data_IF_872206648128
#
_entry.id   IF_872206648128
#
_cell.length_a   1.000
_cell.length_b   1.000
_cell.length_c   1.000
_cell.angle_alpha   90.00
_cell.angle_beta   90.00
_cell.angle_gamma   90.00
#
_symmetry.space_group_name_H-M   'P 1'
#
loop_
_entity.id
_entity.type
_entity.pdbx_description
1 polymer ?
#
# COMPACT_ATOMS: atom_id res chain seq x y z
N UNK A 1 -7.77 -5.94 22.31
CA UNK A 1 -7.59 -5.99 23.86
C UNK A 1 -5.72 -6.37 23.74
N UNK A 2 -5.39 -6.52 22.76
CA UNK A 2 -3.84 -6.86 22.72
C UNK A 2 -3.08 -5.60 22.47
N UNK A 3 -3.54 -4.34 21.98
CA UNK A 3 -2.77 -3.01 21.87
C UNK A 3 -2.15 -2.30 23.65
N UNK A 4 -0.94 -1.80 23.73
CA UNK A 4 -0.25 -1.81 24.65
C UNK A 4 -0.62 -0.76 25.84
N UNK A 5 -1.46 0.86 25.07
CA UNK A 5 -2.20 1.08 25.36
C UNK A 5 -3.73 0.92 26.18
N UNK A 6 -4.47 0.20 25.50
CA UNK A 6 -5.63 0.02 26.01
C UNK A 6 -5.92 -1.01 26.68
N UNK A 7 -4.70 -2.12 26.56
CA UNK A 7 -4.59 -3.32 27.94
C UNK A 7 -3.62 -2.31 28.90
N UNK A 8 -3.64 -1.38 29.39
CA UNK A 8 -3.00 -0.73 30.27
C UNK A 8 -1.73 -1.40 30.94
N UNK A 9 -1.20 -2.25 29.63
CA UNK A 9 0.45 -2.53 29.86
C UNK A 9 1.44 -1.02 29.89
N UNK A 10 1.02 -0.32 29.08
CA UNK A 10 1.71 1.28 29.22
C UNK A 10 1.12 1.97 29.50
N UNK A 11 1.22 3.09 30.80
CA UNK A 11 0.89 3.94 31.05
C UNK A 11 0.58 5.50 30.19
N UNK A 12 -0.48 5.84 30.10
CA UNK A 12 -0.03 7.79 29.47
C UNK A 12 0.83 8.38 29.08
N UNK A 13 1.34 7.98 30.54
CA UNK A 13 2.77 9.15 30.90
C UNK A 13 4.37 8.87 30.34
N UNK A 14 4.48 7.58 30.27
CA UNK A 14 5.32 6.72 29.62
C UNK A 14 4.98 6.59 27.93
N UNK A 15 4.03 6.59 27.41
CA UNK A 15 3.56 6.55 26.09
C UNK A 15 3.83 8.06 25.35
N UNK A 16 3.53 9.15 25.58
CA UNK A 16 3.78 10.40 25.94
C UNK A 16 5.37 10.67 26.03
N UNK A 17 6.19 10.07 27.27
CA UNK A 17 7.72 10.27 26.76
C UNK A 17 8.41 9.31 25.77
N UNK A 18 7.94 8.31 25.06
CA UNK A 18 8.55 7.43 24.39
C UNK A 18 8.20 8.18 23.14
N UNK A 19 6.83 8.61 22.82
CA UNK A 19 6.97 9.44 21.35
C UNK A 19 7.80 10.73 21.35
N UNK A 20 7.56 11.15 22.57
CA UNK A 20 8.83 12.49 22.70
C UNK A 20 10.43 12.11 22.75
N UNK A 21 10.68 11.13 23.04
CA UNK A 21 11.98 10.83 22.23
C UNK A 21 11.97 10.43 21.25
N UNK A 22 11.49 9.63 20.51
CA UNK A 22 11.32 9.22 19.13
C UNK A 22 11.03 10.26 18.35
N UNK A 23 10.53 11.78 18.51
CA UNK A 23 10.45 12.49 17.94
C UNK A 23 11.54 13.32 17.88
N UNK A 24 12.16 13.35 18.74
CA UNK A 24 13.59 14.46 18.99
C UNK A 24 14.79 13.56 18.27
N UNK A 25 14.71 12.56 18.52
CA UNK A 25 15.48 11.25 18.03
C UNK A 25 15.37 11.62 16.28
N UNK A 26 14.24 11.75 15.72
CA UNK A 26 13.71 11.35 14.36
C UNK A 26 14.45 13.21 13.47
N UNK A 27 13.73 14.13 14.89
CA UNK A 27 14.50 15.45 14.12
C UNK A 27 16.03 15.28 14.38
N UNK A 28 16.52 14.98 15.22
CA UNK A 28 17.84 14.97 15.42
C UNK A 28 18.70 14.26 13.82
N UNK A 29 17.83 13.02 13.52
CA UNK A 29 18.45 12.14 12.38
C UNK A 29 18.28 13.07 11.45
N UNK A 30 17.13 13.60 11.12
CA UNK A 30 16.70 14.53 10.09
C UNK A 30 17.94 15.32 9.42
N UNK A 31 18.38 16.02 11.07
CA UNK A 31 19.31 17.32 11.13
C UNK A 31 20.74 16.90 10.99
N UNK A 32 21.26 15.54 11.53
CA UNK A 32 22.43 15.01 11.68
C UNK A 32 22.92 14.63 9.26
N UNK A 33 21.92 14.17 9.34
CA UNK A 33 21.95 13.63 7.88
C UNK A 33 21.70 14.25 6.66
N UNK A 34 21.25 16.13 6.77
CA UNK A 34 21.26 16.83 6.23
C UNK A 34 20.10 16.47 4.89
N UNK A 35 19.12 15.48 5.32
CA UNK A 35 17.93 15.30 4.66
C UNK A 35 17.63 16.34 3.57
N UNK A 36 16.89 15.94 2.42
CA UNK A 36 16.95 16.91 0.78
C UNK A 36 15.16 17.90 1.89
N UNK A 37 15.31 18.89 1.43
CA UNK A 37 13.62 19.64 2.00
C UNK A 37 12.69 19.36 1.66
N UNK A 38 12.64 18.36 0.21
CA UNK A 38 11.95 17.92 -0.52
C UNK A 38 11.28 16.32 0.63
N UNK A 39 12.27 16.37 0.43
CA UNK A 39 12.20 14.65 2.08
C UNK A 39 11.06 15.07 3.15
N UNK A 40 11.95 16.84 3.65
CA UNK A 40 11.07 17.19 4.48
C UNK A 40 9.72 17.49 4.71
N UNK A 41 9.50 17.89 3.76
CA UNK A 41 8.14 18.37 3.10
C UNK A 41 7.19 17.33 2.98
N UNK A 42 7.66 16.10 2.39
CA UNK A 42 6.75 14.71 2.17
C UNK A 42 6.63 14.34 3.94
N UNK A 43 7.66 13.95 5.24
CA UNK A 43 7.31 13.38 6.39
C UNK A 43 6.37 14.58 6.96
N UNK A 44 6.59 16.05 6.45
CA UNK A 44 5.53 17.09 7.39
C UNK A 44 3.83 16.60 6.58
N UNK A 45 3.63 16.29 5.70
CA UNK A 45 2.62 16.16 4.54
C UNK A 45 1.97 14.76 5.10
N UNK A 46 2.99 13.71 5.24
CA UNK A 46 2.91 12.22 5.81
C UNK A 46 2.16 12.80 7.83
N UNK A 47 2.87 13.64 8.21
CA UNK A 47 2.10 13.69 9.61
C UNK A 47 0.49 14.39 9.73
N UNK A 48 0.88 15.68 8.93
CA UNK A 48 -0.46 16.28 8.79
C UNK A 48 -1.46 15.10 8.74
N UNK A 49 -1.37 14.31 7.12
CA UNK A 49 -2.65 13.72 6.83
C UNK A 49 -2.95 12.36 7.87
N UNK A 50 -1.88 12.08 8.48
CA UNK A 50 -1.90 11.17 9.72
C UNK A 50 -2.70 11.93 10.93
N UNK A 51 -2.27 13.58 11.04
CA UNK A 51 -2.99 13.94 12.16
C UNK A 51 -4.80 14.12 11.75
N UNK A 52 -4.92 14.89 10.77
CA UNK A 52 -6.57 15.08 10.13
C UNK A 52 -7.02 13.66 10.17
N UNK A 53 -6.44 12.45 9.94
CA UNK A 53 -7.34 11.35 9.47
C UNK A 53 -7.45 11.04 11.26
N UNK A 54 -6.11 11.34 12.22
CA UNK A 54 -7.00 11.01 14.08
C UNK A 54 -7.75 11.94 13.94
N UNK A 55 -8.06 13.04 13.82
CA UNK A 55 -8.81 13.86 14.55
C UNK A 55 -9.97 14.07 13.84
N UNK A 56 -10.97 12.85 13.12
CA UNK A 56 -12.40 12.63 12.59
C UNK A 56 -12.42 12.26 11.05
N UNK A 57 -11.51 12.57 9.96
CA UNK A 57 -11.56 12.29 8.97
C UNK A 57 -11.86 10.59 8.50
N UNK A 58 -11.38 9.28 9.37
CA UNK A 58 -11.65 7.67 9.32
C UNK A 58 -12.31 7.94 9.65
N UNK A 59 -13.75 8.86 9.75
CA UNK A 59 -14.96 7.79 10.27
C UNK A 59 -15.97 8.62 8.73
N UNK A 60 -15.50 9.26 7.77
CA UNK A 60 -15.62 9.70 6.37
C UNK A 60 -15.24 8.60 5.58
N UNK A 61 -16.54 7.93 5.07
CA UNK A 61 -16.76 6.73 4.50
C UNK A 61 -15.78 6.86 2.62
N UNK A 62 -14.88 6.30 1.84
CA UNK A 62 -14.00 6.41 0.96
C UNK A 62 -13.07 7.57 1.11
N UNK A 63 -12.97 8.36 1.85
CA UNK A 63 -12.15 9.43 1.79
C UNK A 63 -10.85 9.08 3.16
N UNK A 64 -11.68 8.11 3.81
CA UNK A 64 -10.69 7.50 4.66
C UNK A 64 -9.79 6.49 4.00
N UNK A 65 -10.28 5.57 3.09
CA UNK A 65 -9.45 4.85 1.78
C UNK A 65 -8.27 5.63 1.60
N UNK A 66 -8.53 6.70 0.64
CA UNK A 66 -7.75 7.61 -0.35
C UNK A 66 -6.40 8.28 1.04
N UNK A 67 -6.90 8.61 2.13
CA UNK A 67 -5.99 9.18 3.15
C UNK A 67 -4.95 8.00 3.56
N UNK A 68 -5.14 6.85 3.49
CA UNK A 68 -4.65 6.10 3.94
C UNK A 68 -3.58 5.28 2.88
N UNK A 69 -3.98 5.05 1.91
CA UNK A 69 -3.00 4.91 0.84
C UNK A 69 -2.35 5.92 0.07
N UNK A 70 -2.76 6.93 0.41
CA UNK A 70 -1.39 8.33 0.38
C UNK A 70 -0.33 8.35 0.84
N UNK A 71 -0.46 7.96 2.45
CA UNK A 71 0.35 7.53 3.47
C UNK A 71 1.46 6.15 2.50
N UNK A 72 1.02 5.58 1.79
CA UNK A 72 1.68 4.49 1.17
C UNK A 72 3.00 5.68 0.01
N UNK A 73 2.33 6.49 -0.84
CA UNK A 73 2.47 6.88 -1.59
C UNK A 73 3.47 7.94 -1.48
N UNK A 74 2.91 8.38 -0.05
CA UNK A 74 4.30 9.56 0.52
C UNK A 74 5.47 8.81 1.40
N UNK A 75 5.41 7.59 1.36
CA UNK A 75 6.27 7.12 1.96
C UNK A 75 7.55 6.59 0.87
N UNK A 76 7.03 6.32 -0.01
CA UNK A 76 7.37 5.68 -1.43
C UNK A 76 8.14 7.61 -2.11
N UNK A 77 7.53 7.88 -1.99
CA UNK A 77 8.20 9.94 -2.70
C UNK A 77 9.26 10.13 -1.87
N UNK A 78 9.16 9.98 -0.68
CA UNK A 78 9.84 10.45 0.81
C UNK A 78 10.81 9.61 0.79
N UNK A 79 11.15 8.31 0.19
CA UNK A 79 12.33 7.27 0.53
C UNK A 79 12.94 7.92 -1.12
N UNK A 80 12.26 7.78 -1.84
CA UNK A 80 13.04 8.59 -3.50
C UNK A 80 13.69 9.82 -3.22
N UNK A 81 13.49 10.66 -1.90
CA UNK A 81 13.93 12.19 -2.11
C UNK A 81 14.75 11.83 -1.34
N UNK A 82 14.80 10.83 -0.15
CA UNK A 82 15.99 10.95 0.61
C UNK A 82 17.08 10.56 0.21
N UNK A 83 16.91 9.32 -1.02
CA UNK A 83 18.18 8.54 -1.56
C UNK A 83 18.51 9.69 -3.15
N UNK A 84 17.93 10.81 -3.41
CA UNK A 84 17.82 11.42 -4.48
C UNK A 84 17.62 10.47 -5.70
N UNK A 85 16.82 9.52 -6.02
CA UNK A 85 16.21 8.73 -6.54
C UNK A 85 15.07 9.18 -7.40
N UNK A 86 15.27 9.33 -8.37
CA UNK A 86 14.14 10.48 -9.75
C UNK A 86 13.20 8.81 -9.91
N UNK A 87 12.06 9.18 -8.92
CA UNK A 87 11.24 7.83 -9.07
C UNK A 87 9.85 8.18 -10.50
N UNK A 88 9.86 7.22 -10.90
CA UNK A 88 8.96 7.16 -12.23
C UNK A 88 7.38 7.47 -12.20
N UNK A 89 6.65 8.39 -12.77
CA UNK A 89 5.38 8.19 -12.04
C UNK A 89 4.54 7.10 -12.25
N UNK A 90 5.00 5.90 -13.12
CA UNK A 90 4.58 4.88 -13.21
C UNK A 90 4.58 4.16 -11.69
N UNK A 91 5.54 3.80 -11.19
CA UNK A 91 5.84 3.61 -9.68
C UNK A 91 4.50 3.91 -8.71
N UNK A 92 4.47 5.27 -8.75
CA UNK A 92 3.98 6.61 -8.26
C UNK A 92 2.00 5.75 -8.10
N UNK A 93 1.99 5.52 -9.57
CA UNK A 93 0.62 4.89 -9.97
C UNK A 93 0.03 3.82 -9.70
N UNK A 94 1.57 2.69 -9.84
CA UNK A 94 1.31 1.55 -9.39
C UNK A 94 1.36 1.19 -7.53
N UNK A 95 2.07 1.80 -6.68
CA UNK A 95 2.10 2.38 -5.50
C UNK A 95 0.92 2.75 -4.90
N UNK A 96 -0.10 3.71 -5.44
CA UNK A 96 -1.14 4.34 -5.26
C UNK A 96 -2.41 3.71 -5.33
N UNK A 97 -2.28 2.60 -6.92
CA UNK A 97 -3.81 1.30 -7.20
C UNK A 97 -3.11 0.21 -6.43
N UNK A 98 -2.04 -0.23 -5.85
CA UNK A 98 -2.33 -1.49 -5.38
C UNK A 98 -2.49 -1.26 -3.34
N UNK A 99 -2.18 0.05 -2.93
CA UNK A 99 -2.24 0.22 -1.77
C UNK A 99 -3.33 1.01 -1.53
N UNK A 100 -4.30 1.43 -2.37
CA UNK A 100 -5.70 1.52 -2.16
C UNK A 100 -6.70 0.00 -2.29
N UNK A 101 -6.33 -0.87 -3.34
CA UNK A 101 -6.69 -2.00 -3.27
C UNK A 101 -6.61 -2.76 -2.13
N UNK A 102 -5.00 -2.98 -1.46
CA UNK A 102 -5.53 -3.33 -0.17
C UNK A 102 -5.96 -2.93 0.93
N UNK A 103 -6.31 -1.19 1.00
CA UNK A 103 -6.82 -0.90 2.21
C UNK A 103 -8.52 -1.47 1.82
N UNK A 104 -8.74 -1.26 0.77
CA UNK A 104 -10.41 -1.78 0.19
C UNK A 104 -10.74 -3.28 0.64
N UNK A 105 -9.49 -3.84 0.14
CA UNK A 105 -9.37 -5.54 0.25
C UNK A 105 -9.51 -5.38 2.00
N UNK A 106 -8.65 -5.09 3.16
CA UNK A 106 -9.19 -5.14 4.34
C UNK A 106 -10.40 -4.22 4.94
N UNK A 107 -11.09 -3.24 4.55
CA UNK A 107 -12.25 -2.90 4.65
C UNK A 107 -13.21 -3.73 4.78
N UNK A 108 -13.30 -4.54 3.04
CA UNK A 108 -14.10 -5.59 2.97
C UNK A 108 -14.12 -6.79 4.02
N UNK A 109 -12.57 -6.91 4.77
CA UNK A 109 -12.46 -8.27 5.20
C UNK A 109 -13.35 -7.83 6.61
N UNK A 110 -12.56 -6.85 7.66
CA UNK A 110 -13.26 -5.96 8.62
C UNK A 110 -14.84 -5.95 8.32
N UNK A 111 -15.36 -5.92 7.35
CA UNK A 111 -16.89 -5.62 7.42
C UNK A 111 -17.75 -7.01 7.00
N UNK A 112 -17.21 -8.40 6.39
CA UNK A 112 -17.13 -9.45 6.21
C UNK A 112 -17.38 -10.19 7.86
N UNK A 113 -16.39 -10.05 8.90
CA UNK A 113 -15.93 -10.86 9.75
C UNK A 113 -16.80 -10.32 11.32
N UNK A 114 -17.65 -9.08 10.84
CA UNK A 114 -19.01 -8.55 11.64
C UNK A 114 -17.90 -8.49 13.11
N UNK A 115 -16.78 -7.26 12.98
CA UNK A 115 -16.35 -7.58 13.84
C UNK A 115 -17.00 -6.41 15.15
N UNK A 116 -16.61 -6.99 16.69
CA UNK A 116 -17.35 -6.67 17.84
C UNK A 116 -16.95 -5.36 18.29
N UNK A 117 -15.77 -4.56 17.76
CA UNK A 117 -15.45 -3.88 18.33
C UNK A 117 -15.90 -2.10 17.88
N UNK A 118 -16.94 -1.57 18.78
CA UNK A 118 -17.70 -0.49 18.37
C UNK A 118 -16.99 0.51 17.72
N UNK A 119 -15.51 0.72 17.49
CA UNK A 119 -14.86 1.85 17.05
C UNK A 119 -15.18 1.16 15.75
N UNK A 120 -14.74 0.03 15.19
CA UNK A 120 -14.83 -0.73 13.79
C UNK A 120 -16.26 -0.41 13.42
N UNK A 121 -17.03 -0.55 13.71
CA UNK A 121 -18.58 -0.34 13.58
C UNK A 121 -18.72 0.98 13.10
N UNK A 122 -18.05 1.85 13.88
CA UNK A 122 -18.46 3.19 13.40
C UNK A 122 -17.52 3.74 11.98
N UNK A 123 -16.31 3.16 11.43
CA UNK A 123 -15.50 2.88 10.56
C UNK A 123 -15.98 2.39 9.25
N UNK A 124 -16.84 1.30 9.59
CA UNK A 124 -17.72 0.68 8.34
C UNK A 124 -19.54 0.97 7.76
N UNK A 125 -19.62 2.18 8.72
CA UNK A 125 -20.96 3.35 8.01
C UNK A 125 -20.45 3.63 6.96
N UNK A 126 -21.45 3.55 6.34
CA UNK A 126 -21.40 3.68 4.83
C UNK A 126 -20.85 2.75 3.91
N UNK A 127 -20.29 1.73 4.15
CA UNK A 127 -20.01 0.54 3.26
C UNK A 127 -21.04 -1.13 3.29
N UNK A 128 -21.40 -1.47 1.93
CA UNK A 128 -21.36 -2.85 2.05
C UNK A 128 -20.31 -3.55 0.94
N UNK A 129 -20.52 -4.55 1.29
CA UNK A 129 -20.08 -6.02 0.71
C UNK A 129 -19.88 -5.55 -1.04
N UNK A 130 -21.22 -5.13 -1.58
CA UNK A 130 -21.32 -5.17 -3.13
C UNK A 130 -20.32 -4.14 -3.56
N UNK A 131 -20.63 -3.05 -3.00
CA UNK A 131 -19.57 -1.59 -3.13
C UNK A 131 -18.31 -1.81 -3.13
N UNK A 132 -17.63 -2.80 -2.19
CA UNK A 132 -16.67 -2.91 -1.60
C UNK A 132 -16.11 -4.13 -2.71
N UNK A 133 -16.70 -5.28 -3.24
CA UNK A 133 -16.59 -5.88 -4.35
C UNK A 133 -16.43 -4.91 -5.88
N UNK A 134 -17.06 -4.13 -5.56
CA UNK A 134 -17.58 -3.49 -7.19
C UNK A 134 -16.11 -2.42 -6.73
N UNK A 135 -15.75 -2.09 -6.18
CA UNK A 135 -14.24 -1.03 -6.06
C UNK A 135 -13.26 -1.62 -6.13
N UNK A 136 -12.88 -3.12 -5.64
CA UNK A 136 -12.10 -4.05 -5.59
C UNK A 136 -11.69 -4.68 -7.08
N UNK A 137 -12.61 -5.12 -7.59
CA UNK A 137 -12.71 -5.74 -9.75
C UNK A 137 -12.59 -3.88 -10.02
N UNK A 138 -12.94 -2.74 -9.79
CA UNK A 138 -12.29 -1.52 -10.79
C UNK A 138 -10.50 -1.52 -10.00
N UNK A 139 -10.36 -1.77 -8.89
CA UNK A 139 -9.14 -1.55 -8.84
C UNK A 139 -7.72 -2.36 -9.14
N UNK A 140 -7.93 -3.80 -8.90
CA UNK A 140 -7.64 -4.94 -9.99
C UNK A 140 -7.95 -4.36 -11.15
N UNK A 141 -8.69 -4.11 -12.16
CA UNK A 141 -8.40 -3.57 -13.28
C UNK A 141 -7.60 -2.65 -13.65
N UNK A 142 -7.82 -1.13 -12.87
CA UNK A 142 -7.07 -0.12 -12.68
C UNK A 142 -5.31 -0.44 -12.43
N UNK A 143 -5.05 -1.71 -11.88
CA UNK A 143 -3.28 -2.00 -11.36
C UNK A 143 -3.15 -2.61 -12.93
N UNK A 144 -3.49 -3.53 -13.14
CA UNK A 144 -3.57 -4.62 -14.33
C UNK A 144 -3.04 -3.34 -15.69
N UNK A 145 -3.93 -2.32 -15.93
CA UNK A 145 -4.02 -1.67 -16.81
C UNK A 145 -2.81 -0.58 -16.97
N UNK A 146 -2.60 -0.10 -15.87
CA UNK A 146 -0.98 0.75 -15.12
C UNK A 146 -0.28 -0.24 -15.77
N UNK A 147 -0.40 -0.89 -15.61
CA UNK A 147 1.23 -2.09 -15.44
C UNK A 147 1.21 -2.63 -16.92
N UNK A 148 0.18 -3.02 -17.68
CA UNK A 148 0.52 -3.15 -18.92
C UNK A 148 0.73 -1.30 -19.55
N UNK A 149 0.29 -0.63 -19.47
CA UNK A 149 1.13 1.17 -20.15
C UNK A 149 2.55 1.17 -19.48
N UNK A 150 2.52 0.69 -18.45
CA UNK A 150 4.16 0.58 -17.96
C UNK A 150 4.83 0.26 -18.85
N UNK A 151 4.28 -1.35 -19.35
CA UNK A 151 5.16 -2.70 -20.18
C UNK A 151 5.43 -1.83 -21.25
N UNK A 152 4.56 -1.40 -21.96
CA UNK A 152 4.78 -0.90 -23.02
C UNK A 152 5.23 0.40 -23.52
N UNK A 153 5.97 1.10 -22.43
CA UNK A 153 5.92 2.26 -22.33
C UNK A 153 7.52 2.37 -23.05
N UNK A 154 8.71 3.73 -23.86
CA UNK A 154 9.80 3.86 -23.90
C UNK A 154 10.20 3.70 -23.04
N UNK A 155 9.86 4.20 -21.03
CA UNK A 155 10.49 4.22 -20.06
C UNK A 155 11.36 2.82 -20.07
N UNK A 156 9.92 1.77 -19.89
CA UNK A 156 10.28 0.90 -19.75
C UNK A 156 11.08 -0.30 -20.62
N UNK A 157 10.84 -0.13 -21.57
CA UNK A 157 11.44 -0.40 -23.09
C UNK A 157 13.03 -0.13 -23.04
N UNK A 158 13.57 1.09 -22.84
CA UNK A 158 14.62 1.33 -22.76
C UNK A 158 15.55 0.71 -21.55
N UNK A 159 14.91 0.40 -20.59
CA UNK A 159 15.49 -0.28 -19.10
C UNK A 159 15.45 -1.35 -19.17
N UNK A 160 14.47 -2.18 -19.81
CA UNK A 160 14.34 -3.65 -19.45
C UNK A 160 13.94 -4.23 -20.64
N UNK A 161 14.39 -4.03 -22.02
CA UNK A 161 13.96 -4.72 -22.94
C UNK A 161 12.75 -4.54 -23.56
N UNK A 162 12.20 -4.74 -25.04
CA UNK A 162 10.75 -5.27 -25.65
C UNK A 162 9.51 -6.36 -24.62
N UNK A 163 10.77 -7.21 -24.51
CA UNK A 163 10.34 -8.59 -23.85
C UNK A 163 9.57 -8.40 -22.48
N UNK A 164 9.77 -7.09 -21.88
CA UNK A 164 9.07 -6.87 -20.44
C UNK A 164 7.89 -6.95 -20.38
N UNK A 165 6.80 -6.90 -21.63
CA UNK A 165 5.61 -6.71 -21.86
C UNK A 165 5.18 -8.77 -21.40
N UNK A 166 5.84 -9.32 -21.31
CA UNK A 166 5.55 -10.75 -20.92
C UNK A 166 5.41 -10.82 -19.07
N UNK A 167 6.00 -10.17 -18.97
CA UNK A 167 5.76 -10.02 -16.95
C UNK A 167 4.61 -9.26 -16.73
N UNK A 168 3.48 -8.90 -17.90
CA UNK A 168 2.32 -8.41 -17.07
C UNK A 168 1.05 -9.78 -17.35
N UNK A 169 1.65 -10.97 -17.77
CA UNK A 169 0.95 -12.18 -17.34
C UNK A 169 0.54 -12.80 -16.46
N UNK A 170 1.98 -12.86 -15.31
CA UNK A 170 2.25 -13.14 -14.31
C UNK A 170 1.27 -12.02 -13.23
N UNK A 171 1.34 -10.66 -13.69
CA UNK A 171 0.74 -9.72 -13.07
C UNK A 171 -0.50 -10.24 -12.90
N UNK A 172 -1.42 -10.35 -14.00
CA UNK A 172 -2.74 -10.98 -14.34
C UNK A 172 -3.36 -11.79 -13.60
N UNK A 173 -2.70 -12.63 -13.53
CA UNK A 173 -2.49 -14.25 -13.22
C UNK A 173 -2.68 -13.92 -11.85
N UNK A 174 -1.88 -13.70 -11.23
CA UNK A 174 -2.03 -12.56 -9.35
C UNK A 174 -2.85 -11.60 -9.25
N UNK A 175 -3.20 -10.89 -9.34
CA UNK A 175 -4.31 -10.10 -9.54
C UNK A 175 -5.74 -10.82 -9.29
N UNK A 176 -5.88 -11.66 -9.77
CA UNK A 176 -7.10 -12.57 -10.74
C UNK A 176 -7.10 -13.40 -9.52
N UNK A 177 -5.97 -13.83 -8.89
CA UNK A 177 -6.03 -14.67 -7.80
C UNK A 177 -6.73 -14.26 -6.63
N UNK A 178 -5.45 -13.00 -6.28
CA UNK A 178 -5.94 -12.12 -4.98
C UNK A 178 -7.39 -11.72 -5.11
N UNK A 179 -7.90 -11.23 -6.30
CA UNK A 179 -9.29 -11.49 -6.33
C UNK A 179 -10.20 -12.61 -5.95
N UNK A 180 -10.31 -13.41 -6.56
CA UNK A 180 -10.35 -15.09 -5.88
C UNK A 180 -10.66 -15.09 -4.59
N UNK A 181 -9.21 -14.88 -3.80
CA UNK A 181 -8.96 -15.59 -2.44
C UNK A 181 -9.74 -14.71 -1.89
N UNK A 182 -10.26 -13.69 -2.29
CA UNK A 182 -10.99 -12.15 -1.43
C UNK A 182 -12.34 -12.10 -1.33
N UNK A 183 -12.65 -12.64 -2.54
CA UNK A 183 -13.76 -12.64 -3.45
C UNK A 183 -14.74 -14.18 -2.82
N UNK A 184 -14.17 -15.12 -3.32
CA UNK A 184 -14.95 -16.25 -2.96
C UNK A 184 -14.35 -17.23 -1.99
N UNK A 185 -13.19 -16.64 -1.72
CA UNK A 185 -12.90 -17.67 -0.43
C UNK A 185 -13.13 -17.18 0.54
N UNK A 186 -13.31 -16.10 0.51
CA UNK A 186 -13.54 -14.84 1.51
C UNK A 186 -12.15 -15.05 3.06
N UNK A 187 -11.30 -15.15 2.51
CA UNK A 187 -9.71 -15.41 3.01
C UNK A 187 -9.46 -13.97 3.47
N UNK A 188 -9.59 -13.15 3.94
CA UNK A 188 -9.27 -11.88 4.04
C UNK A 188 -9.14 -11.28 5.50
N UNK A 189 -8.53 -12.48 6.70
CA UNK A 189 -8.02 -11.46 7.90
C UNK A 189 -6.93 -10.69 8.38
N UNK A 190 -5.91 -10.91 6.97
CA UNK A 190 -4.88 -9.48 6.71
C UNK A 190 -4.55 -10.25 4.98
N UNK A 191 -5.27 -8.84 4.10
CA UNK A 191 -4.84 -9.34 2.58
C UNK A 191 -3.16 -9.49 2.30
N UNK A 192 -2.26 -8.93 3.40
CA UNK A 192 -0.81 -9.10 3.13
C UNK A 192 -0.27 -10.51 3.48
N UNK A 193 -0.87 -11.46 4.57
CA UNK A 193 -0.86 -12.53 4.34
C UNK A 193 -1.79 -13.91 3.72
N UNK A 194 -2.42 -13.20 2.89
CA UNK A 194 -2.96 -13.95 1.52
C UNK A 194 -1.28 -14.10 0.08
N UNK A 195 -1.11 -12.80 0.30
CA UNK A 195 0.27 -13.05 -0.89
C UNK A 195 1.19 -13.46 -0.81
N UNK A 196 1.38 -14.04 1.26
CA UNK A 196 2.89 -15.43 1.38
C UNK A 196 2.18 -16.61 1.64
N UNK A 197 1.08 -17.10 1.47
CA UNK A 197 0.70 -17.93 2.49
C UNK A 197 0.06 -18.79 1.01
N UNK A 198 -0.78 -18.34 -0.01
CA UNK A 198 -1.05 -19.05 -1.25
C UNK A 198 -0.13 -19.56 -1.92
N UNK A 199 0.23 -20.54 -2.49
CA UNK A 199 0.71 -21.05 -3.10
C UNK A 199 0.75 -20.59 -4.47
N UNK A 200 -0.29 -19.93 -5.33
CA UNK A 200 -0.68 -19.59 -6.16
C UNK A 200 -0.10 -17.96 -6.57
N UNK A 201 -0.60 -17.29 -5.27
CA UNK A 201 0.21 -15.87 -5.45
C UNK A 201 1.86 -15.89 -5.51
N UNK A 202 2.15 -17.04 -4.38
CA UNK A 202 4.03 -16.90 -4.47
C UNK A 202 3.86 -17.18 -5.88
N UNK A 203 3.73 -18.40 -6.56
CA UNK A 203 4.03 -18.37 -7.83
C UNK A 203 4.06 -17.78 -8.76
N UNK A 204 2.93 -17.04 -9.21
CA UNK A 204 2.50 -15.60 -9.98
C UNK A 204 3.67 -14.37 -9.45
N UNK A 205 4.40 -14.04 -7.85
CA UNK A 205 5.57 -13.02 -7.97
C UNK A 205 6.55 -14.38 -8.29
N UNK A 206 6.48 -14.73 -7.79
CA UNK A 206 7.99 -15.61 -8.42
C UNK A 206 8.53 -15.81 -10.10
N UNK A 207 7.34 -16.11 -10.46
CA UNK A 207 7.42 -16.15 -11.77
C UNK A 207 7.26 -14.53 -12.88
N UNK A 208 6.99 -13.28 -12.05
CA UNK A 208 6.80 -11.94 -12.51
C UNK A 208 8.59 -11.56 -12.13
N UNK A 209 8.68 -12.09 -10.93
CA UNK A 209 10.51 -11.56 -10.62
C UNK A 209 11.09 -12.34 -11.83
N UNK A 210 10.81 -13.62 -11.77
CA UNK A 210 12.19 -14.33 -12.84
C UNK A 210 11.93 -13.48 -14.24
N UNK A 211 10.90 -13.30 -14.70
CA UNK A 211 10.72 -12.58 -16.00
C UNK A 211 11.11 -11.58 -16.27
N UNK A 212 10.75 -10.37 -15.12
CA UNK A 212 11.33 -9.05 -15.03
C UNK A 212 12.98 -8.94 -15.39
N UNK A 213 13.04 -10.17 -14.83
CA UNK A 213 14.69 -10.36 -14.30
C UNK A 213 15.61 -10.54 -15.82
N UNK A 214 15.04 -11.57 -16.46
CA UNK A 214 15.84 -12.03 -17.66
C UNK A 214 15.35 -10.91 -18.63
N UNK A 215 13.86 -10.39 -18.60
CA UNK A 215 14.00 -9.30 -19.85
C UNK A 215 14.91 -8.11 -19.57
N UNK A 216 15.10 -7.94 -18.33
CA UNK A 216 16.54 -6.83 -18.15
C UNK A 216 17.51 -7.43 -18.56
N UNK A 217 18.35 -8.53 -18.52
CA UNK A 217 19.39 -8.88 -18.63
C UNK A 217 19.62 -8.99 -20.09
N UNK A 218 18.56 -9.56 -20.86
CA UNK A 218 18.59 -9.70 -22.28
C UNK A 218 18.67 -8.71 -22.74
N UNK A 219 18.13 -7.63 -22.23
CA UNK A 219 17.75 -5.90 -23.49
C UNK A 219 18.83 -5.14 -22.63
N UNK A 220 19.58 -5.66 -22.35
CA UNK A 220 21.26 -5.18 -22.55
C UNK A 220 22.48 -5.56 -23.23
N UNK A 221 21.53 -6.67 -23.83
CA UNK A 221 22.57 -7.19 -24.70
C UNK A 221 21.99 -6.66 -26.04
#
# INVERSE_FOLDING_TARGET
RLRPLPSGRIGKPMAVLILSIMFISACLLLYTLRMPINFIYAVLLYALINLVYSMGLKHIPVLELILVSSGFVLRLVGGGEALSIGLSPWIIAATASLSLLITVAKRRSDLVQKSDLEEQRASLIGYNVEFLNSLLSILVSVTIVVYVIFSISDYATERHGQFIIFSSIPVLIGMFRFLQLTIVFERGDFPTELITRDKGMVASILLFVCIFILTTFVGEI
#
